data_IF_081776093503
#
_entry.id   IF_081776093503
#
_cell.length_a   1.000
_cell.length_b   1.000
_cell.length_c   1.000
_cell.angle_alpha   90.00
_cell.angle_beta   90.00
_cell.angle_gamma   90.00
#
_symmetry.space_group_name_H-M   'P 1'
#
loop_
_entity.id
_entity.type
_entity.pdbx_description
1 polymer ?
#
# COMPACT_ATOMS: atom_id res chain seq x y z
N UNK A 1 14.73 13.20 -16.37
CA UNK A 1 13.80 12.23 -15.79
C UNK A 1 14.00 10.64 -15.54
N UNK A 2 13.74 10.05 -14.79
CA UNK A 2 13.99 8.88 -14.14
C UNK A 2 13.01 7.73 -13.84
N UNK A 3 12.93 6.41 -14.66
CA UNK A 3 11.85 5.87 -13.79
C UNK A 3 12.29 4.87 -12.49
N UNK A 4 11.19 5.02 -12.12
CA UNK A 4 11.45 3.85 -10.82
C UNK A 4 11.08 2.58 -10.80
N UNK A 5 11.04 1.55 -11.20
CA UNK A 5 10.84 0.41 -11.66
C UNK A 5 11.35 -0.97 -10.56
N UNK A 6 10.76 -1.43 -10.01
CA UNK A 6 11.09 -2.66 -8.82
C UNK A 6 10.32 -3.86 -9.15
N UNK A 7 10.48 -4.53 -9.52
CA UNK A 7 10.11 -6.07 -10.19
C UNK A 7 10.95 -7.30 -9.48
N UNK A 8 10.55 -8.10 -9.07
CA UNK A 8 10.58 -9.82 -8.95
C UNK A 8 11.58 -10.29 -10.28
N UNK A 9 12.20 -10.89 -9.78
CA UNK A 9 13.32 -11.62 -11.25
C UNK A 9 12.56 -12.43 -12.12
N UNK A 10 11.63 -12.82 -11.30
CA UNK A 10 10.60 -13.77 -12.58
C UNK A 10 8.82 -12.87 -12.76
N UNK A 11 9.52 -11.64 -12.55
CA UNK A 11 8.29 -10.55 -13.03
C UNK A 11 7.18 -10.66 -12.55
N UNK A 12 6.42 -11.31 -11.74
CA UNK A 12 5.02 -11.72 -10.86
C UNK A 12 4.62 -10.57 -9.93
N UNK A 13 5.89 -10.00 -9.30
CA UNK A 13 5.33 -8.69 -8.43
C UNK A 13 6.25 -7.87 -9.06
N UNK A 14 5.63 -6.75 -8.88
CA UNK A 14 5.97 -5.23 -8.85
C UNK A 14 5.88 -4.61 -7.51
N UNK A 15 6.95 -4.26 -7.22
CA UNK A 15 6.88 -3.62 -5.70
C UNK A 15 6.85 -1.50 -5.72
N UNK A 16 7.33 -1.30 -7.33
CA UNK A 16 7.05 0.20 -7.76
C UNK A 16 6.99 0.45 -8.93
N UNK A 17 6.33 1.23 -9.56
CA UNK A 17 6.20 1.80 -10.66
C UNK A 17 6.43 3.44 -10.73
N UNK A 18 6.79 4.39 -10.98
CA UNK A 18 6.87 5.64 -11.22
C UNK A 18 7.83 6.51 -11.84
N UNK A 19 7.42 7.80 -12.46
CA UNK A 19 8.18 8.43 -12.85
C UNK A 19 8.79 9.98 -11.95
N UNK A 20 10.13 9.89 -11.82
CA UNK A 20 10.65 10.89 -11.25
C UNK A 20 11.57 12.13 -12.00
N UNK A 21 11.44 13.05 -11.43
CA UNK A 21 11.99 14.13 -11.98
C UNK A 21 13.71 14.42 -11.45
N UNK A 22 14.79 14.86 -11.82
CA UNK A 22 15.78 14.59 -11.28
C UNK A 22 15.69 16.24 -10.09
N UNK A 23 15.04 16.82 -10.58
CA UNK A 23 15.20 18.26 -9.95
C UNK A 23 13.57 18.11 -9.15
N UNK A 24 12.88 16.96 -8.72
CA UNK A 24 11.69 16.87 -8.77
C UNK A 24 11.53 18.15 -7.10
N UNK A 25 10.51 18.28 -7.00
CA UNK A 25 9.99 19.48 -6.11
C UNK A 25 8.47 18.58 -5.00
N UNK A 26 7.69 18.03 -5.80
CA UNK A 26 6.08 17.55 -5.36
C UNK A 26 6.16 16.41 -5.99
N UNK A 27 6.70 15.09 -5.14
CA UNK A 27 6.13 13.99 -5.95
C UNK A 27 4.62 13.33 -4.89
N UNK A 28 3.67 12.73 -5.56
CA UNK A 28 2.83 12.07 -5.23
C UNK A 28 3.14 10.52 -5.44
N UNK A 29 3.17 9.53 -3.99
CA UNK A 29 2.73 8.57 -4.23
C UNK A 29 1.23 8.26 -3.83
N UNK A 30 1.07 7.09 -4.71
CA UNK A 30 -0.33 6.27 -4.77
C UNK A 30 -0.17 4.95 -4.71
N UNK A 31 -1.01 4.58 -2.99
CA UNK A 31 -0.81 3.20 -3.02
C UNK A 31 -2.39 2.73 -3.66
N UNK A 32 -2.16 1.94 -4.85
CA UNK A 32 -3.27 0.90 -4.49
C UNK A 32 -3.45 -0.95 -3.85
N UNK A 33 -4.42 -1.21 -4.84
CA UNK A 33 -4.22 -2.72 -4.12
C UNK A 33 -2.96 -3.77 -4.77
N UNK A 34 -3.19 -3.81 -5.88
CA UNK A 34 -2.10 -4.66 -6.53
C UNK A 34 -1.94 -3.83 -7.76
N UNK A 35 -0.53 -4.40 -8.23
CA UNK A 35 -0.13 -4.11 -9.84
C UNK A 35 -0.56 -5.55 -10.81
N UNK A 36 -0.93 -4.59 -12.32
CA UNK A 36 -1.32 -5.12 -13.18
C UNK A 36 -0.12 -5.42 -13.98
N UNK A 37 -0.79 -4.77 -15.17
CA UNK A 37 0.44 -5.20 -16.47
C UNK A 37 1.11 -3.73 -16.76
N UNK A 38 1.09 -2.60 -16.37
CA UNK A 38 2.03 -1.44 -16.07
C UNK A 38 3.47 -1.72 -16.38
N UNK A 39 4.11 -0.89 -16.89
CA UNK A 39 5.49 -0.87 -17.24
C UNK A 39 5.88 0.38 -17.71
N UNK A 40 7.39 0.55 -17.46
CA UNK A 40 7.38 1.82 -18.14
C UNK A 40 7.51 2.69 -19.15
N UNK A 41 7.58 0.98 -20.36
CA UNK A 41 7.53 1.72 -21.87
C UNK A 41 5.58 1.47 -21.90
N UNK A 42 4.95 0.80 -21.74
CA UNK A 42 3.35 0.90 -21.44
C UNK A 42 2.60 0.82 -20.34
N UNK A 43 1.65 2.22 -19.40
CA UNK A 43 0.79 2.02 -18.41
C UNK A 43 -0.28 1.75 -19.10
N UNK A 44 -0.43 0.99 -17.93
CA UNK A 44 -2.24 0.39 -17.94
C UNK A 44 -3.17 1.91 -17.63
N UNK A 45 -4.36 1.18 -17.86
CA UNK A 45 -5.68 2.33 -17.22
C UNK A 45 -5.26 3.43 -16.43
N UNK A 46 -4.95 2.68 -15.10
CA UNK A 46 -4.70 2.80 -13.93
C UNK A 46 -3.58 4.05 -14.00
N UNK A 47 -2.64 3.15 -13.54
CA UNK A 47 -1.29 4.22 -13.97
C UNK A 47 -0.97 5.17 -14.58
N UNK A 48 -1.62 5.36 -15.87
CA UNK A 48 -2.01 6.38 -16.50
C UNK A 48 -3.07 7.86 -15.75
N UNK A 49 -3.93 6.82 -15.28
CA UNK A 49 -5.01 7.75 -14.43
C UNK A 49 -3.83 8.24 -13.25
N UNK A 50 -3.49 7.69 -12.34
CA UNK A 50 -2.63 7.97 -11.54
C UNK A 50 -1.46 9.34 -11.98
N UNK A 51 -1.29 9.19 -12.87
CA UNK A 51 -0.38 10.08 -13.41
C UNK A 51 -1.18 11.72 -14.42
N UNK A 52 -2.01 11.45 -14.50
CA UNK A 52 -2.94 12.15 -14.79
C UNK A 52 -3.25 13.05 -13.20
N UNK A 53 -3.68 12.25 -12.40
CA UNK A 53 -4.04 13.14 -11.47
C UNK A 53 -3.40 13.65 -11.11
N UNK A 54 -1.89 13.29 -10.65
CA UNK A 54 -0.64 13.94 -10.24
C UNK A 54 -0.52 15.15 -10.89
N UNK A 55 -0.42 15.05 -11.98
CA UNK A 55 -0.32 16.63 -12.85
C UNK A 55 -1.24 17.47 -12.16
N UNK A 56 -2.15 17.34 -12.52
CA UNK A 56 -3.73 17.95 -12.17
C UNK A 56 -3.78 18.55 -10.74
N UNK A 57 -2.95 17.89 -10.17
CA UNK A 57 -2.82 18.19 -8.74
C UNK A 57 -1.14 19.13 -8.16
N UNK A 58 -0.48 19.59 -9.11
CA UNK A 58 0.49 20.09 -9.25
C UNK A 58 2.04 19.27 -8.64
N UNK A 59 1.80 18.47 -8.98
CA UNK A 59 2.93 16.85 -8.60
C UNK A 59 3.61 16.79 -9.41
N UNK A 60 4.68 17.41 -9.48
CA UNK A 60 5.85 17.15 -11.26
C UNK A 60 6.65 15.46 -11.29
N UNK A 61 6.43 14.73 -10.20
CA UNK A 61 6.79 13.63 -10.04
C UNK A 61 5.61 12.38 -9.56
N UNK A 62 5.40 10.82 -9.67
CA UNK A 62 4.54 10.09 -9.25
C UNK A 62 5.74 8.78 -9.01
N UNK A 63 4.90 8.42 -7.73
CA UNK A 63 5.13 6.92 -8.24
C UNK A 63 3.89 5.78 -7.52
N UNK A 64 3.47 4.46 -8.04
CA UNK A 64 2.60 3.92 -7.74
C UNK A 64 3.49 2.70 -6.77
N UNK A 65 2.92 2.70 -5.62
CA UNK A 65 3.15 1.65 -4.56
C UNK A 65 1.81 0.91 -4.62
N UNK A 66 2.10 -0.80 -3.82
CA UNK A 66 0.85 -1.31 -3.84
C UNK A 66 0.53 -2.05 -2.12
N UNK A 67 -0.03 -2.11 -1.84
CA UNK A 67 -0.60 -3.05 -0.56
C UNK A 67 -0.03 -4.42 -0.66
N UNK A 68 -0.40 -5.20 -1.66
CA UNK A 68 0.41 -6.42 -2.55
C UNK A 68 0.65 -5.80 -3.56
N UNK A 69 1.96 -6.33 -3.48
CA UNK A 69 3.21 -6.48 -4.84
C UNK A 69 2.56 -7.74 -6.12
N UNK A 70 2.09 -8.42 -5.65
CA UNK A 70 1.57 -9.78 -6.79
C UNK A 70 0.79 -8.85 -7.61
N UNK A 71 1.39 -9.10 -9.06
CA UNK A 71 0.94 -8.73 -9.95
C UNK A 71 -0.35 -9.86 -10.34
N UNK A 72 -1.47 -9.18 -10.65
CA UNK A 72 -2.43 -9.89 -10.71
C UNK A 72 -3.77 -8.60 -11.98
N UNK A 73 -4.05 -9.37 -12.65
CA UNK A 73 -5.54 -8.42 -13.68
C UNK A 73 -6.34 -8.75 -13.06
N UNK A 74 -7.01 -9.80 -12.50
CA UNK A 74 -8.20 -10.47 -11.83
C UNK A 74 -8.49 -10.17 -10.43
N UNK A 75 -8.80 -9.11 -9.20
CA UNK A 75 -8.74 -9.84 -8.08
C UNK A 75 -8.53 -11.31 -7.46
N UNK A 76 -9.30 -12.66 -8.00
CA UNK A 76 -9.29 -13.56 -7.76
C UNK A 76 -7.44 -14.54 -8.04
N UNK A 77 -6.89 -13.50 -9.08
CA UNK A 77 -6.04 -14.03 -9.15
C UNK A 77 -4.47 -14.02 -8.48
N UNK A 78 -5.03 -12.91 -7.37
CA UNK A 78 -3.87 -13.51 -6.23
C UNK A 78 -4.22 -14.45 -4.80
N UNK A 79 -2.72 -15.00 -4.69
CA UNK A 79 -2.67 -15.41 -3.92
C UNK A 79 -3.73 -15.50 -2.81
N UNK A 80 -4.44 -17.07 -1.97
CA UNK A 80 -5.18 -17.15 -1.40
C UNK A 80 -4.25 -16.64 -0.07
N UNK A 81 -3.06 -17.56 -0.23
CA UNK A 81 -2.12 -17.13 1.17
C UNK A 81 -0.75 -15.81 0.86
N UNK A 82 -0.77 -15.38 1.93
CA UNK A 82 0.57 -14.34 1.51
C UNK A 82 2.19 -14.84 1.08
N UNK A 83 2.76 -14.77 0.35
CA UNK A 83 3.80 -14.99 0.36
C UNK A 83 4.98 -14.22 1.30
N UNK A 84 5.12 -14.30 2.19
CA UNK A 84 6.20 -13.51 3.39
C UNK A 84 7.49 -12.75 2.79
N UNK A 85 7.81 -13.67 2.03
CA UNK A 85 9.54 -13.28 1.56
C UNK A 85 9.30 -11.87 0.75
N UNK A 86 8.50 -12.20 -0.06
CA UNK A 86 8.51 -10.83 -1.23
C UNK A 86 7.27 -10.08 -0.61
N UNK A 87 6.20 -10.08 0.93
CA UNK A 87 5.70 -9.10 1.32
C UNK A 87 6.64 -8.17 2.24
N UNK A 88 7.62 -8.83 2.85
CA UNK A 88 8.59 -8.50 3.05
C UNK A 88 9.50 -7.09 2.16
N UNK A 89 9.79 -7.56 1.65
CA UNK A 89 10.73 -6.97 0.23
C UNK A 89 9.70 -5.88 0.27
N UNK A 90 8.33 -6.03 -0.28
CA UNK A 90 7.70 -4.57 -0.56
C UNK A 90 7.35 -3.60 0.61
N UNK A 91 7.64 -3.97 1.98
CA UNK A 91 7.68 -3.20 2.68
C UNK A 91 8.82 -2.76 3.25
N UNK A 92 9.82 -3.51 2.37
CA UNK A 92 11.18 -2.78 2.90
C UNK A 92 11.84 -1.40 1.50
N UNK A 93 11.01 -1.93 0.62
CA UNK A 93 10.85 -0.84 -1.20
C UNK A 93 10.17 0.29 0.06
N UNK A 94 9.20 0.02 0.06
CA UNK A 94 7.93 0.87 0.65
C UNK A 94 8.93 2.15 1.32
N UNK A 95 9.67 1.62 2.49
CA UNK A 95 10.03 2.26 3.68
C UNK A 95 11.14 3.08 3.02
N UNK A 96 11.86 2.78 1.93
CA UNK A 96 12.84 3.06 1.43
C UNK A 96 12.61 3.92 0.32
N UNK A 97 11.64 4.23 0.08
CA UNK A 97 11.19 5.21 -1.00
C UNK A 97 10.46 6.44 0.06
N UNK A 98 9.00 6.06 0.82
CA UNK A 98 9.18 6.90 1.77
C UNK A 98 9.77 7.57 2.36
N UNK A 99 11.06 7.30 2.89
CA UNK A 99 12.11 8.11 3.57
C UNK A 99 12.97 8.98 2.63
N UNK A 100 13.44 8.12 1.70
CA UNK A 100 13.90 9.20 0.64
C UNK A 100 13.35 10.55 -0.08
N UNK A 101 12.10 10.21 -0.31
CA UNK A 101 11.56 11.24 -0.51
C UNK A 101 10.31 12.53 0.79
N UNK A 102 10.22 11.92 1.65
CA UNK A 102 9.91 12.73 3.21
C UNK A 102 9.59 14.14 2.93
N UNK A 103 10.65 14.80 2.61
CA UNK A 103 10.67 16.07 2.37
C UNK A 103 9.76 16.86 1.38
N UNK A 104 9.14 15.89 0.79
CA UNK A 104 8.43 16.62 -0.41
C UNK A 104 7.70 15.36 -1.58
N UNK A 105 7.24 14.53 -0.67
CA UNK A 105 5.86 13.60 -1.31
C UNK A 105 4.96 13.57 -0.52
N UNK A 106 3.67 13.14 -1.01
CA UNK A 106 3.10 13.25 -0.48
C UNK A 106 1.95 11.69 -1.01
N UNK A 107 1.17 11.43 0.28
CA UNK A 107 0.49 9.99 -0.01
C UNK A 107 -0.70 9.83 -0.79
N UNK A 108 -1.11 9.63 -1.64
CA UNK A 108 -2.71 9.17 -1.61
C UNK A 108 -3.00 7.67 -1.42
N UNK A 109 -3.61 7.43 -0.73
CA UNK A 109 -4.62 6.09 -0.37
C UNK A 109 -6.10 6.22 -1.82
N UNK A 110 -5.75 4.95 -2.72
CA UNK A 110 -6.78 4.50 -3.71
C UNK A 110 -6.53 2.65 -4.02
N UNK A 111 -7.00 1.83 -2.73
CA UNK A 111 -7.04 0.87 -2.97
C UNK A 111 -8.29 0.21 -3.18
N UNK A 112 -9.51 0.89 -3.26
CA UNK A 112 -10.50 0.44 -3.58
C UNK A 112 -11.30 -0.57 -2.25
N UNK A 113 -12.52 -1.04 -2.65
CA UNK A 113 -13.11 -2.03 -2.26
C UNK A 113 -12.61 -3.42 -2.06
N UNK A 114 -11.40 -3.60 -3.16
CA UNK A 114 -10.55 -4.67 -3.34
C UNK A 114 -9.70 -5.39 -1.96
N UNK A 115 -9.42 -4.77 -1.15
CA UNK A 115 -9.08 -4.95 0.28
C UNK A 115 -9.64 -5.64 1.18
N UNK A 116 -10.99 -6.15 0.66
CA UNK A 116 -11.56 -6.81 1.21
C UNK A 116 -11.74 -8.50 0.40
N UNK A 117 -11.23 -8.76 -0.39
CA UNK A 117 -10.54 -9.73 -1.27
C UNK A 117 -9.74 -11.15 -0.77
N UNK A 118 -8.89 -10.62 0.27
CA UNK A 118 -8.04 -11.60 1.54
C UNK A 118 -7.92 -11.25 2.48
N UNK A 119 -7.69 -11.69 2.99
CA UNK A 119 -7.64 -11.43 4.80
C UNK A 119 -6.59 -10.69 5.44
N UNK A 120 -5.04 -11.19 4.55
CA UNK A 120 -3.93 -10.38 4.52
C UNK A 120 -4.04 -8.92 4.07
N UNK A 121 -4.34 -8.37 3.15
CA UNK A 121 -4.59 -7.48 3.20
C UNK A 121 -4.78 -6.58 3.36
N UNK A 122 -5.64 -6.49 4.77
CA UNK A 122 -5.76 -5.54 6.11
C UNK A 122 -4.50 -5.45 6.55
N UNK A 123 -4.26 -6.61 6.88
CA UNK A 123 -2.80 -6.38 7.48
C UNK A 123 -2.07 -5.65 6.83
N UNK A 124 -1.66 -6.16 5.71
CA UNK A 124 -0.79 -5.43 4.84
C UNK A 124 -0.89 -3.88 4.59
N UNK A 125 -1.84 -3.37 4.89
CA UNK A 125 -2.24 -2.08 4.75
C UNK A 125 -2.04 -1.01 6.19
N UNK A 126 -2.45 -2.14 7.07
CA UNK A 126 -2.10 -1.27 8.57
C UNK A 126 -0.31 -1.33 8.34
N UNK A 127 0.02 -2.34 8.37
CA UNK A 127 1.56 -2.31 8.38
C UNK A 127 2.41 -1.34 7.16
N UNK A 128 1.90 -0.92 6.26
CA UNK A 128 1.95 0.44 5.29
C UNK A 128 1.85 1.98 6.28
N UNK A 129 1.06 2.02 6.56
CA UNK A 129 -0.16 2.59 7.48
C UNK A 129 0.99 3.11 8.42
N UNK A 130 1.46 2.24 9.33
CA UNK A 130 2.51 2.50 10.34
C UNK A 130 3.79 2.85 9.79
N UNK A 131 4.04 2.40 8.53
CA UNK A 131 5.55 2.79 8.46
C UNK A 131 5.49 4.33 7.95
N UNK A 132 4.21 4.55 6.74
CA UNK A 132 3.72 6.22 6.81
C UNK A 132 3.90 7.18 8.00
N UNK A 133 3.75 6.60 9.23
CA UNK A 133 3.52 7.41 10.56
C UNK A 133 4.56 7.68 10.81
N UNK A 134 5.89 6.29 10.28
CA UNK A 134 7.16 6.44 11.33
C UNK A 134 7.92 7.46 10.04
N UNK A 135 7.28 7.50 8.87
CA UNK A 135 8.18 8.86 8.06
C UNK A 135 7.36 9.93 8.06
N UNK A 136 7.04 9.84 8.29
CA UNK A 136 6.55 11.87 9.25
C UNK A 136 5.26 11.97 8.03
N UNK A 137 4.26 11.49 7.81
CA UNK A 137 3.33 11.17 6.91
C UNK A 137 1.90 11.76 7.57
N UNK A 138 2.01 12.06 8.77
CA UNK A 138 1.19 12.04 9.52
C UNK A 138 -0.52 13.43 8.98
N UNK A 139 0.35 13.89 8.01
CA UNK A 139 -0.57 14.83 8.11
C UNK A 139 -0.66 14.85 6.75
N UNK A 140 0.02 14.17 5.61
CA UNK A 140 0.32 14.36 4.14
C UNK A 140 -0.53 13.00 3.60
N UNK A 141 -1.66 12.95 4.15
CA UNK A 141 -2.33 11.47 3.52
C UNK A 141 -3.57 11.83 3.07
N UNK A 142 -3.65 11.82 1.76
CA UNK A 142 -5.13 11.91 0.89
C UNK A 142 -5.48 10.45 0.31
N UNK A 143 -6.91 10.50 0.04
CA UNK A 143 -7.45 9.81 -0.41
C UNK A 143 -8.72 10.64 -1.73
N UNK A 144 -9.43 9.96 -2.81
CA UNK A 144 -10.38 10.79 -3.68
C UNK A 144 -11.45 10.63 -3.13
N UNK A 145 -12.03 11.04 -1.74
CA UNK A 145 -12.81 10.21 -1.51
C UNK A 145 -13.29 8.69 -0.86
N UNK A 146 -14.14 8.11 -0.32
CA UNK A 146 -14.63 7.46 0.17
C UNK A 146 -15.51 6.19 -0.23
N UNK A 147 -15.65 4.89 0.06
CA UNK A 147 -16.35 4.14 -1.10
C UNK A 147 -16.94 4.31 0.32
N UNK A 148 -18.87 3.55 -0.09
CA UNK A 148 -20.14 3.10 0.90
C UNK A 148 -19.37 2.56 2.18
N UNK A 149 -18.20 1.41 2.12
CA UNK A 149 -17.49 0.70 2.98
C UNK A 149 -16.51 1.32 3.34
N UNK A 150 -16.41 2.53 3.12
CA UNK A 150 -15.55 3.53 4.29
C UNK A 150 -13.68 3.58 3.87
N UNK A 151 -13.85 2.82 2.63
CA UNK A 151 -12.40 2.81 1.84
C UNK A 151 -11.99 3.54 1.02
N UNK A 152 -10.18 4.06 0.68
CA UNK A 152 -10.14 4.82 -0.06
C UNK A 152 -10.36 4.71 -1.62
N UNK A 153 -11.32 5.26 -2.09
CA UNK A 153 -11.54 4.95 -3.44
C UNK A 153 -10.44 4.74 -4.94
N UNK A 154 -11.01 3.73 -5.43
CA UNK A 154 -9.93 3.36 -6.18
C UNK A 154 -10.16 4.88 -7.56
N UNK A 155 -8.88 4.83 -8.11
CA UNK A 155 -8.80 6.33 -8.97
C UNK A 155 -9.09 5.97 -10.58
N UNK A 156 -9.64 4.73 -10.94
CA UNK A 156 -9.34 4.45 -12.32
C UNK A 156 -11.02 5.08 -12.24
N UNK A 157 -11.61 5.12 -11.74
CA UNK A 157 -13.58 6.00 -11.25
C UNK A 157 -13.88 6.82 -11.40
N UNK A 158 -12.60 7.86 -10.66
CA UNK A 158 -12.66 9.13 -10.16
C UNK A 158 -12.13 10.14 -11.19
N UNK A 159 -12.83 11.06 -11.28
CA UNK A 159 -11.94 12.55 -12.34
C UNK A 159 -10.71 13.02 -11.89
N UNK A 160 -9.91 12.82 -12.62
CA UNK A 160 -8.59 13.68 -12.39
C UNK A 160 -8.41 14.97 -12.04
N UNK A 161 -9.53 15.72 -11.44
CA UNK A 161 -9.64 16.85 -11.07
C UNK A 161 -10.73 16.69 -9.85
N UNK A 162 -10.87 15.59 -9.03
CA UNK A 162 -11.79 15.33 -8.21
C UNK A 162 -10.60 15.44 -6.61
N UNK A 163 -11.28 16.47 -6.05
CA UNK A 163 -10.16 16.98 -4.91
C UNK A 163 -10.05 15.95 -4.26
N UNK A 164 -8.77 16.21 -3.50
CA UNK A 164 -7.94 15.46 -2.45
C UNK A 164 -8.50 15.57 -0.85
N UNK A 165 -8.95 14.35 -0.62
CA UNK A 165 -9.40 14.76 1.10
C UNK A 165 -8.81 13.90 2.05
N UNK A 166 -8.52 14.30 3.26
CA UNK A 166 -7.35 14.30 3.96
C UNK A 166 -8.06 12.21 4.59
N UNK A 167 -6.94 11.66 4.41
CA UNK A 167 -7.03 10.46 4.89
C UNK A 167 -6.71 10.25 6.60
N UNK A 168 -7.48 9.54 7.14
CA UNK A 168 -6.68 9.28 8.45
C UNK A 168 -5.88 8.51 8.52
N UNK A 169 -5.13 8.18 9.10
CA UNK A 169 -3.97 7.05 9.53
C UNK A 169 -4.72 6.82 11.10
N UNK A 170 -5.17 7.16 11.54
CA UNK A 170 -5.80 6.67 12.69
C UNK A 170 -6.81 5.76 12.70
N UNK A 171 -7.24 4.84 13.55
CA UNK A 171 -8.05 3.98 13.49
C UNK A 171 -8.04 2.80 13.06
N UNK A 172 -6.93 2.43 12.12
CA UNK A 172 -6.57 0.75 11.81
C UNK A 172 -5.61 0.33 12.40
N UNK A 173 -6.27 -1.05 12.64
CA UNK A 173 -6.37 -1.93 13.35
C UNK A 173 -6.43 -3.53 12.35
N UNK A 174 -5.22 -4.57 12.92
CA UNK A 174 -5.74 -5.66 12.55
C UNK A 174 -5.54 -6.58 13.40
N UNK A 175 -6.41 -7.75 14.01
CA UNK A 175 -5.53 -8.73 15.43
C UNK A 175 -5.55 -10.05 14.46
N UNK A 176 -4.52 -11.02 14.93
CA UNK A 176 -4.61 -12.26 14.50
C UNK A 176 -3.81 -13.37 15.36
N UNK A 177 -4.95 -14.31 15.93
CA UNK A 177 -4.06 -15.66 16.73
C UNK A 177 -3.13 -15.98 16.02
N UNK A 178 -1.98 -16.22 16.74
CA UNK A 178 -0.78 -16.80 15.84
C UNK A 178 0.20 -17.56 17.06
N UNK A 179 0.60 -18.30 16.67
CA UNK A 179 1.44 -19.80 17.33
C UNK A 179 2.42 -19.48 17.68
N UNK A 180 3.24 -19.26 18.87
CA UNK A 180 4.58 -19.09 18.97
C UNK A 180 5.43 -20.39 19.30
N UNK A 181 6.45 -20.73 18.85
CA UNK A 181 7.55 -21.94 19.57
C UNK A 181 7.00 -22.57 20.79
N UNK A 182 6.73 -23.71 21.18
CA UNK A 182 6.00 -24.86 22.58
C UNK A 182 4.17 -24.48 22.37
N UNK A 183 4.16 -24.74 21.25
CA UNK A 183 2.11 -24.27 21.14
C UNK A 183 1.58 -23.66 22.19
N UNK A 184 2.16 -22.34 22.22
CA UNK A 184 1.89 -20.83 23.00
C UNK A 184 1.09 -20.28 22.12
N UNK A 185 0.07 -19.63 22.17
CA UNK A 185 -0.71 -18.63 21.46
C UNK A 185 -0.41 -17.18 21.83
N UNK A 186 -0.46 -16.26 20.68
CA UNK A 186 -0.25 -14.89 21.19
C UNK A 186 -1.43 -14.09 20.38
N UNK A 187 -1.81 -13.07 20.78
CA UNK A 187 -2.39 -12.14 19.66
C UNK A 187 -1.60 -11.05 18.96
N UNK A 188 -1.34 -11.23 17.47
CA UNK A 188 -0.47 -9.84 17.33
C UNK A 188 -1.59 -8.87 16.90
N UNK A 189 -1.03 -7.71 17.28
CA UNK A 189 -2.32 -6.72 17.36
C UNK A 189 -0.82 -6.00 16.12
N UNK A 190 -1.95 -5.05 14.68
CA UNK A 190 -1.26 -3.81 14.34
C UNK A 190 -2.35 -3.14 14.06
N UNK A 191 -1.83 -1.79 15.06
CA UNK A 191 -2.81 -0.96 15.48
C UNK A 191 -2.00 0.51 15.20
N UNK A 192 -2.43 1.38 15.42
CA UNK A 192 -1.87 2.72 15.34
C UNK A 192 -0.62 3.02 16.01
N UNK A 193 -0.15 2.31 17.29
CA UNK A 193 0.94 2.47 17.89
C UNK A 193 1.99 1.88 17.26
N UNK A 194 2.11 0.84 16.69
CA UNK A 194 2.83 -0.19 15.84
C UNK A 194 2.21 -1.78 16.07
N UNK A 195 3.38 -2.57 16.03
CA UNK A 195 2.65 -3.99 16.08
C UNK A 195 3.07 -4.64 17.78
N UNK A 196 1.76 -5.12 18.36
CA UNK A 196 1.75 -5.62 19.38
C UNK A 196 1.82 -6.93 19.49
N UNK A 197 2.84 -7.90 19.98
CA UNK A 197 2.39 -9.26 20.64
C UNK A 197 1.86 -9.35 22.05
N UNK A 198 0.98 -9.80 22.28
CA UNK A 198 0.67 -10.17 23.54
C UNK A 198 0.11 -11.71 24.14
N UNK A 199 1.10 -12.46 24.55
CA UNK A 199 0.59 -13.54 25.29
C UNK A 199 -0.77 -13.86 25.38
N UNK A 200 -1.36 -14.68 24.84
CA UNK A 200 -2.60 -15.60 25.25
C UNK A 200 -2.60 -16.81 26.19
N UNK A 201 -2.74 -16.76 27.66
CA UNK A 201 -2.17 -17.97 28.30
C UNK A 201 -3.62 -18.66 28.00
N UNK A 202 -3.27 -19.94 27.27
CA UNK A 202 -4.55 -21.49 26.60
C UNK A 202 -3.65 -21.72 25.59
N UNK A 203 -3.34 -23.02 26.61
CA UNK A 203 -3.22 -24.40 25.22
C UNK A 203 -4.31 -24.52 24.63
N UNK A 204 -4.17 -24.43 22.89
CA UNK A 204 -4.83 -24.89 22.19
C UNK A 204 -5.36 -26.50 22.92
N UNK A 205 -6.68 -26.58 23.33
CA UNK A 205 -7.05 -28.23 23.59
C UNK A 205 -6.58 -29.13 22.32
N UNK A 206 -6.07 -30.03 22.10
CA UNK A 206 -6.62 -30.52 20.75
C UNK A 206 -7.94 -31.92 20.96
N UNK A 207 -8.68 -31.02 19.91
CA UNK A 207 -9.68 -32.45 19.40
C UNK A 207 -9.11 -33.08 18.34
#
# INVERSE_FOLDING_TARGET
>A
MSWIYFISDDNKYRYALGEVRDDTQKLLFCFGINPSTATPEKLDPTARRIQKIALEHGYDSWIILNVCAQRATLPNDMNNTQDLPLHQENLRIITELLNKYAARADILFAYGDLIKKKDYLKKNLCQIINIAKKSGYNERCYCLGKTKSENARHPLYQKTSTPFTPYSLDGHSYSELIVLEDNKCAVRQCSDGGELISEVFGALKSK
#
